data_IF_107122067050
#
_entry.id   IF_107122067050
#
_cell.length_a   1.000
_cell.length_b   1.000
_cell.length_c   1.000
_cell.angle_alpha   90.00
_cell.angle_beta   90.00
_cell.angle_gamma   90.00
#
_symmetry.space_group_name_H-M   'P 1'
#
loop_
_entity.id
_entity.type
_entity.pdbx_description
1 polymer ?
#
# COMPACT_ATOMS: atom_id res chain seq x y z
N UNK A 1 15.29 -9.63 -29.02
CA UNK A 1 16.09 -10.14 -28.25
C UNK A 1 16.92 -8.77 -27.66
N UNK A 2 16.69 -8.51 -26.04
CA UNK A 2 16.91 -7.06 -25.51
C UNK A 2 18.71 -7.13 -25.44
N UNK A 3 19.63 -5.82 -25.86
CA UNK A 3 20.64 -5.76 -25.72
C UNK A 3 21.64 -5.83 -24.07
N UNK A 4 22.11 -6.36 -23.96
CA UNK A 4 23.02 -6.84 -22.77
C UNK A 4 23.79 -5.04 -22.22
N UNK A 5 22.94 -4.17 -21.32
CA UNK A 5 23.40 -3.00 -21.00
C UNK A 5 24.23 -2.78 -20.01
N UNK A 6 25.03 -1.65 -20.51
CA UNK A 6 26.38 -1.46 -19.61
C UNK A 6 26.10 -1.78 -17.81
N UNK A 7 27.07 -1.81 -17.32
CA UNK A 7 27.21 -2.44 -15.58
C UNK A 7 26.86 -0.72 -14.82
N UNK A 8 25.77 -0.88 -14.64
CA UNK A 8 25.34 0.79 -13.21
C UNK A 8 26.17 0.79 -12.55
N UNK A 9 27.43 -0.29 -11.79
CA UNK A 9 28.18 0.17 -11.14
C UNK A 9 29.95 0.60 -11.14
N UNK A 10 30.33 -0.02 -12.37
CA UNK A 10 31.32 0.43 -12.85
C UNK A 10 31.74 0.72 -14.32
N UNK A 11 30.32 0.97 -15.31
CA UNK A 11 30.09 1.44 -16.23
C UNK A 11 30.34 0.40 -17.62
N UNK A 12 31.11 -0.67 -17.24
CA UNK A 12 31.60 -1.48 -18.49
C UNK A 12 30.34 -2.00 -19.44
N UNK A 13 30.89 -1.87 -20.18
CA UNK A 13 30.20 -2.15 -21.47
C UNK A 13 30.27 -3.36 -21.96
N UNK A 14 30.87 -4.11 -21.49
CA UNK A 14 30.49 -6.06 -21.30
C UNK A 14 29.68 -6.31 -20.82
N UNK A 15 28.89 -7.01 -21.44
CA UNK A 15 27.68 -7.36 -21.63
C UNK A 15 27.18 -7.58 -19.76
N UNK A 16 26.32 -7.25 -19.26
CA UNK A 16 25.26 -7.28 -18.15
C UNK A 16 25.21 -8.82 -17.92
N UNK A 17 25.56 -9.21 -17.58
CA UNK A 17 25.74 -11.37 -17.00
C UNK A 17 24.46 -10.76 -16.32
N UNK A 18 23.94 -9.98 -15.50
CA UNK A 18 23.41 -10.41 -14.21
C UNK A 18 22.32 -9.58 -14.06
N UNK A 19 21.54 -9.44 -12.95
CA UNK A 19 20.29 -8.58 -12.28
C UNK A 19 19.37 -8.54 -11.39
N UNK A 20 19.82 -7.49 -10.71
CA UNK A 20 18.71 -7.65 -9.42
C UNK A 20 17.58 -7.56 -9.62
N UNK A 21 17.27 -8.59 -8.53
CA UNK A 21 15.84 -8.98 -8.37
C UNK A 21 15.12 -8.24 -7.80
N UNK A 22 15.56 -6.67 -7.25
CA UNK A 22 14.95 -5.48 -6.48
C UNK A 22 14.76 -4.47 -7.59
N UNK A 23 15.22 -4.13 -8.34
CA UNK A 23 15.31 -2.77 -8.69
C UNK A 23 15.92 -3.31 -10.83
N UNK A 24 16.13 -4.28 -11.21
CA UNK A 24 16.71 -4.61 -12.42
C UNK A 24 17.40 -3.98 -13.17
N UNK A 25 18.14 -3.30 -12.10
CA UNK A 25 19.59 -2.86 -12.42
C UNK A 25 20.70 -4.55 -12.95
N UNK A 26 21.21 -3.88 -13.95
CA UNK A 26 22.38 -4.76 -14.58
C UNK A 26 23.57 -4.77 -14.41
N UNK A 27 24.57 -5.99 -13.84
CA UNK A 27 25.94 -6.03 -13.60
C UNK A 27 26.68 -6.82 -14.42
N UNK A 28 27.85 -6.56 -14.27
CA UNK A 28 28.45 -7.38 -15.31
C UNK A 28 29.60 -8.46 -14.08
N UNK A 29 29.27 -8.51 -12.95
CA UNK A 29 30.15 -9.07 -11.76
C UNK A 29 29.32 -9.18 -10.23
N UNK A 30 29.47 -10.44 -9.45
CA UNK A 30 29.34 -10.48 -8.42
C UNK A 30 30.25 -9.30 -7.49
N UNK A 31 31.32 -8.64 -7.28
CA UNK A 31 31.56 -7.89 -6.86
C UNK A 31 30.52 -6.45 -7.20
N UNK A 32 30.01 -6.51 -7.88
CA UNK A 32 29.33 -5.33 -8.74
C UNK A 32 27.83 -5.13 -8.31
N UNK A 33 27.26 -6.76 -8.16
CA UNK A 33 26.36 -7.11 -7.28
C UNK A 33 25.61 -6.84 -6.19
N UNK A 34 27.29 -7.01 -5.27
CA UNK A 34 27.41 -6.38 -3.65
C UNK A 34 27.03 -5.01 -3.73
N UNK A 35 28.31 -4.63 -4.04
CA UNK A 35 28.23 -2.82 -4.31
C UNK A 35 27.08 -2.28 -4.27
N UNK A 36 26.37 -2.56 -5.59
CA UNK A 36 24.61 -2.63 -5.70
C UNK A 36 24.11 -2.82 -4.52
N UNK A 37 24.32 -3.97 -3.99
CA UNK A 37 22.99 -4.05 -2.88
C UNK A 37 23.12 -3.21 -1.95
N UNK A 38 24.03 -2.70 -1.34
CA UNK A 38 24.16 -1.71 -0.45
C UNK A 38 23.56 -0.68 -0.71
N UNK A 39 23.58 -0.30 -1.24
CA UNK A 39 22.71 0.78 -1.87
C UNK A 39 21.57 0.57 -2.56
N UNK A 40 20.82 -0.76 -2.90
CA UNK A 40 20.12 -0.91 -3.28
C UNK A 40 18.76 -0.81 -2.25
N UNK A 41 17.56 -0.15 -2.33
CA UNK A 41 16.63 0.09 -1.75
C UNK A 41 15.50 -0.66 -1.98
N UNK A 42 14.53 -1.23 -1.46
CA UNK A 42 13.69 -2.18 -1.41
C UNK A 42 12.43 -1.03 -1.57
N UNK A 43 12.40 -0.96 -2.88
CA UNK A 43 11.14 0.40 -3.84
C UNK A 43 11.00 0.18 -4.66
N UNK A 44 12.13 -0.27 -6.09
CA UNK A 44 11.56 0.41 -7.34
C UNK A 44 11.39 -0.68 -8.42
N UNK A 45 9.92 -0.78 -8.27
CA UNK A 45 8.94 -1.75 -9.28
C UNK A 45 8.85 -0.66 -10.20
N UNK A 46 9.17 -0.71 -11.55
CA UNK A 46 8.77 -0.49 -12.72
C UNK A 46 6.94 -0.45 -12.85
N UNK A 47 6.54 0.39 -12.40
CA UNK A 47 5.30 0.92 -12.75
C UNK A 47 5.97 1.63 -14.23
N UNK A 48 4.81 1.57 -15.57
CA UNK A 48 4.44 2.55 -16.60
C UNK A 48 5.44 1.61 -17.73
N UNK A 49 5.38 0.53 -18.26
CA UNK A 49 4.98 0.48 -19.89
C UNK A 49 4.69 -0.24 -20.69
N UNK A 50 3.58 -0.63 -20.71
CA UNK A 50 2.78 -0.90 -21.90
C UNK A 50 1.42 -0.54 -22.09
N UNK A 51 1.26 0.64 -22.20
CA UNK A 51 0.22 1.41 -23.26
C UNK A 51 0.37 1.34 -24.70
N UNK A 52 -0.14 -0.13 -25.10
CA UNK A 52 -0.59 -0.16 -26.16
C UNK A 52 -0.81 -1.51 -27.07
N UNK A 53 -2.25 -1.91 -27.02
CA UNK A 53 -3.03 -2.61 -28.18
C UNK A 53 -4.34 -2.90 -27.67
N UNK A 54 -5.34 -2.18 -28.14
CA UNK A 54 -6.89 -2.39 -28.57
C UNK A 54 -7.46 -3.68 -27.69
N UNK A 55 -8.36 -4.14 -27.40
CA UNK A 55 -9.79 -4.50 -27.68
C UNK A 55 -10.16 -5.46 -25.94
N UNK A 56 -11.33 -4.64 -25.73
CA UNK A 56 -12.92 -5.20 -25.52
C UNK A 56 -12.93 -5.56 -23.58
N UNK A 57 -14.16 -4.94 -23.06
CA UNK A 57 -14.28 -5.14 -21.63
C UNK A 57 -14.50 -6.65 -21.12
N UNK A 58 -14.10 -7.23 -20.21
CA UNK A 58 -13.62 -8.78 -19.86
C UNK A 58 -13.68 -7.91 -18.12
N UNK A 59 -14.57 -8.19 -17.26
CA UNK A 59 -14.77 -8.29 -15.80
C UNK A 59 -13.16 -8.62 -15.43
N UNK A 60 -13.20 -7.78 -14.09
CA UNK A 60 -12.20 -7.78 -13.37
C UNK A 60 -12.02 -9.08 -12.95
N UNK A 61 -11.51 -10.29 -13.25
CA UNK A 61 -11.63 -11.73 -12.55
C UNK A 61 -9.83 -10.98 -11.72
N UNK A 62 -10.05 -12.13 -10.41
CA UNK A 62 -9.84 -11.56 -9.27
C UNK A 62 -8.19 -12.26 -9.43
N UNK A 63 -6.67 -11.23 -8.88
CA UNK A 63 -5.53 -12.21 -8.88
C UNK A 63 -6.08 -13.48 -7.86
N UNK A 64 -5.33 -14.78 -8.74
CA UNK A 64 -5.23 -15.75 -8.18
C UNK A 64 -3.85 -15.52 -6.76
N UNK A 65 -3.61 -15.14 -5.54
CA UNK A 65 -2.91 -14.84 -4.76
C UNK A 65 -2.99 -14.15 -3.17
N UNK A 66 -3.93 -13.98 -3.18
CA UNK A 66 -4.30 -13.41 -1.70
C UNK A 66 -5.44 -14.36 -0.81
N UNK A 67 -4.92 -15.13 -0.40
CA UNK A 67 -4.94 -16.38 0.50
C UNK A 67 -4.79 -15.51 1.74
N UNK A 68 -5.86 -14.65 2.10
CA UNK A 68 -6.08 -13.97 2.80
C UNK A 68 -6.69 -14.87 4.16
N UNK A 69 -6.41 -15.00 5.60
CA UNK A 69 -6.91 -15.80 6.32
C UNK A 69 -8.40 -15.33 6.70
N UNK A 70 -9.68 -16.12 6.52
CA UNK A 70 -10.98 -16.06 6.65
C UNK A 70 -11.36 -14.67 7.74
N UNK A 71 -10.39 -14.53 8.27
CA UNK A 71 -10.51 -13.93 10.07
C UNK A 71 -10.06 -12.26 9.37
N UNK A 72 -9.24 -12.07 8.39
CA UNK A 72 -8.48 -10.70 8.09
C UNK A 72 -9.47 -10.30 6.96
N UNK A 73 -9.91 -11.38 6.56
CA UNK A 73 -11.36 -10.80 5.55
C UNK A 73 -12.46 -9.97 5.80
N UNK A 74 -12.74 -11.03 7.26
CA UNK A 74 -13.90 -9.94 8.10
C UNK A 74 -13.56 -8.77 8.52
N UNK A 75 -12.35 -8.38 9.14
CA UNK A 75 -11.71 -7.03 9.34
C UNK A 75 -11.70 -6.20 8.24
N UNK A 76 -11.71 -6.46 7.02
CA UNK A 76 -11.92 -5.16 5.92
C UNK A 76 -13.04 -4.81 5.82
N UNK A 77 -13.30 -3.44 6.13
CA UNK A 77 -14.61 -2.64 5.71
C UNK A 77 -14.76 -3.01 3.84
N UNK A 78 -15.87 -2.83 3.74
CA UNK A 78 -16.67 -2.92 2.48
C UNK A 78 -16.33 -1.62 1.81
N UNK A 79 -16.24 -1.34 0.49
CA UNK A 79 -16.65 -0.30 -0.12
C UNK A 79 -17.61 0.86 0.02
N UNK A 80 -18.65 -0.09 -0.32
CA UNK A 80 -20.02 0.80 0.25
C UNK A 80 -19.87 1.46 1.58
N UNK A 81 -19.26 0.75 2.75
CA UNK A 81 -19.41 1.32 4.13
C UNK A 81 -18.57 2.42 3.92
N UNK A 82 -17.39 2.55 3.30
CA UNK A 82 -15.62 3.90 3.03
C UNK A 82 -17.09 4.63 2.01
N UNK A 83 -17.68 4.54 1.49
CA UNK A 83 -18.68 5.47 0.95
C UNK A 83 -18.71 6.66 1.35
N UNK A 84 -19.70 6.02 3.15
CA UNK A 84 -20.50 6.22 3.77
C UNK A 84 -19.61 7.72 4.94
N UNK A 85 -18.58 7.42 4.58
CA UNK A 85 -17.22 8.25 4.98
C UNK A 85 -17.53 10.00 4.46
N UNK A 86 -17.26 9.36 2.91
CA UNK A 86 -17.27 10.70 2.58
C UNK A 86 -18.76 11.70 2.06
N UNK A 87 -19.77 11.36 2.76
CA UNK A 87 -21.06 11.92 3.29
C UNK A 87 -20.71 12.48 4.92
N UNK A 88 -20.22 11.86 5.41
CA UNK A 88 -20.15 12.66 7.09
C UNK A 88 -19.09 14.02 6.62
N UNK A 89 -20.37 15.07 7.33
CA UNK A 89 -19.96 16.24 7.37
C UNK A 89 -19.08 16.45 8.46
N UNK A 90 -19.21 15.69 9.55
CA UNK A 90 -18.18 15.91 10.42
C UNK A 90 -16.72 15.35 10.17
N UNK A 91 -16.60 14.34 9.51
CA UNK A 91 -15.53 13.75 9.18
C UNK A 91 -14.86 14.60 8.42
N UNK A 92 -15.38 15.11 7.20
CA UNK A 92 -14.86 15.67 6.05
C UNK A 92 -14.32 17.25 6.91
N UNK A 93 -14.89 18.01 7.95
CA UNK A 93 -14.13 19.03 8.55
C UNK A 93 -13.25 18.52 9.96
N UNK A 94 -13.20 17.37 10.25
CA UNK A 94 -11.74 16.83 10.84
C UNK A 94 -10.66 17.03 9.64
N UNK A 95 -11.18 16.32 8.50
CA UNK A 95 -10.15 16.27 7.47
C UNK A 95 -9.67 17.38 6.46
N UNK A 96 -10.65 18.78 7.46
CA UNK A 96 -9.73 20.45 6.95
C UNK A 96 -8.31 20.14 7.25
N UNK A 97 -8.30 19.53 8.76
CA UNK A 97 -6.84 19.96 9.22
C UNK A 97 -5.90 19.41 8.70
N UNK A 98 -4.77 20.25 8.06
CA UNK A 98 -4.06 19.77 7.34
C UNK A 98 -2.80 19.15 8.40
N UNK A 99 -3.11 19.01 9.55
CA UNK A 99 -1.73 18.16 10.45
C UNK A 99 -2.42 16.66 10.23
N UNK A 100 -4.03 16.83 10.67
CA UNK A 100 -4.52 15.38 10.49
C UNK A 100 -4.08 14.59 8.77
N UNK A 101 -4.07 15.46 8.05
CA UNK A 101 -4.09 14.56 6.70
C UNK A 101 -2.43 14.45 6.21
N UNK A 102 -1.78 15.04 7.02
CA UNK A 102 -0.06 14.19 6.92
C UNK A 102 -0.10 13.73 8.09
N UNK A 103 -0.53 13.53 9.19
CA UNK A 103 -0.69 11.76 10.18
C UNK A 103 -1.16 11.11 8.91
N UNK A 104 -2.26 10.91 8.43
CA UNK A 104 -2.55 10.11 7.43
C UNK A 104 -2.28 9.32 6.53
N UNK A 105 -1.10 10.61 5.34
CA UNK A 105 -0.07 10.48 4.67
C UNK A 105 1.34 9.72 4.92
N UNK A 106 1.44 9.87 6.34
CA UNK A 106 2.79 9.32 7.20
C UNK A 106 2.48 8.42 7.22
N UNK A 107 1.44 7.70 7.99
CA UNK A 107 0.98 6.22 7.96
C UNK A 107 0.86 5.61 6.49
N UNK A 108 0.13 6.01 5.34
CA UNK A 108 0.62 5.36 4.72
C UNK A 108 1.64 4.84 4.01
N UNK A 109 2.64 5.76 4.25
CA UNK A 109 4.06 5.61 3.54
C UNK A 109 4.84 5.16 4.65
N UNK A 110 4.69 4.96 5.88
CA UNK A 110 5.24 4.32 6.72
C UNK A 110 5.47 3.19 6.46
N UNK A 111 6.75 2.14 6.94
CA UNK A 111 7.09 0.94 6.49
C UNK A 111 7.23 0.06 8.15
N UNK A 112 6.52 1.03 9.65
CA UNK A 112 6.44 0.12 10.63
C UNK A 112 4.75 0.88 11.08
N UNK A 113 3.83 0.11 9.94
CA UNK A 113 2.42 0.80 9.94
C UNK A 113 2.37 0.50 11.57
N UNK A 114 2.36 -0.65 12.09
CA UNK A 114 1.60 -1.18 13.18
C UNK A 114 2.31 -0.17 14.27
N UNK A 115 3.53 0.03 14.14
CA UNK A 115 4.23 0.95 15.57
C UNK A 115 3.83 2.66 15.19
N UNK A 116 3.56 2.88 14.03
CA UNK A 116 2.95 4.36 13.82
C UNK A 116 1.85 4.69 14.35
N UNK A 117 0.97 3.79 14.05
CA UNK A 117 -0.20 3.60 14.54
C UNK A 117 -0.63 3.81 15.65
N UNK A 118 -0.26 3.00 16.54
CA UNK A 118 0.25 3.39 18.10
C UNK A 118 0.52 4.93 18.60
N UNK A 119 1.22 4.97 17.65
CA UNK A 119 1.84 6.65 18.04
C UNK A 119 0.57 7.59 17.73
N UNK A 120 0.03 7.40 16.49
CA UNK A 120 -0.86 8.25 16.34
C UNK A 120 -1.96 8.09 17.09
N UNK A 121 -2.40 7.16 17.25
CA UNK A 121 -3.62 6.58 18.34
C UNK A 121 -3.10 7.40 20.29
N UNK A 122 -2.46 8.06 19.90
CA UNK A 122 -2.18 8.89 21.39
C UNK A 122 -2.33 10.69 20.90
N UNK A 123 -2.32 10.80 19.31
CA UNK A 123 -2.58 12.15 19.29
C UNK A 123 -4.39 12.54 19.36
N UNK A 124 -5.12 13.23 19.86
CA UNK A 124 -6.31 13.21 20.16
C UNK A 124 -6.36 13.61 18.74
N UNK A 125 -6.60 14.63 17.87
CA UNK A 125 -6.92 14.60 16.75
C UNK A 125 -6.75 13.54 15.93
N UNK A 126 -6.17 12.45 16.14
CA UNK A 126 -6.06 11.04 15.22
C UNK A 126 -6.86 10.75 16.20
N UNK A 127 -6.95 10.04 17.54
CA UNK A 127 -8.58 9.68 17.72
C UNK A 127 -9.57 9.75 17.86
N UNK A 128 -10.37 11.37 17.66
CA UNK A 128 -11.36 11.43 17.47
C UNK A 128 -11.69 10.92 15.77
N UNK A 129 -10.55 11.60 15.15
CA UNK A 129 -10.67 10.72 13.70
C UNK A 129 -11.19 9.77 13.16
N UNK A 130 -10.10 8.33 14.46
CA UNK A 130 -10.78 7.02 14.03
C UNK A 130 -12.47 6.76 14.78
N UNK A 131 -12.21 7.59 15.96
CA UNK A 131 -13.86 7.17 16.50
C UNK A 131 -15.15 7.57 15.28
N UNK A 132 -15.32 8.68 14.87
CA UNK A 132 -15.91 9.11 13.97
C UNK A 132 -15.99 8.35 12.30
N UNK A 133 -14.50 7.85 12.32
CA UNK A 133 -14.94 6.62 11.40
C UNK A 133 -15.11 5.19 11.35
N UNK A 134 -14.88 4.96 12.60
CA UNK A 134 -15.84 3.50 13.34
C UNK A 134 -17.42 3.75 13.37
N UNK A 135 -17.81 5.15 14.32
CA UNK A 135 -19.01 5.02 14.23
C UNK A 135 -20.01 5.17 12.91
N UNK A 136 -19.16 5.49 11.89
CA UNK A 136 -19.74 4.96 10.79
C UNK A 136 -19.98 3.93 10.01
N UNK A 137 -18.95 3.11 9.73
CA UNK A 137 -18.40 1.99 9.58
C UNK A 137 -19.02 0.54 10.31
N UNK A 138 -19.07 0.88 11.82
CA UNK A 138 -19.61 0.15 12.75
C UNK A 138 -21.00 0.97 13.75
N UNK A 139 -21.99 1.27 12.91
CA UNK A 139 -23.18 1.45 13.66
C UNK A 139 -23.31 1.04 14.87
N UNK A 140 -23.68 1.42 15.97
CA UNK A 140 -23.54 1.05 17.42
C UNK A 140 -25.18 -0.20 17.11
N UNK A 141 -24.97 -1.15 16.30
CA UNK A 141 -25.66 -2.08 16.65
C UNK A 141 -26.73 -2.30 17.90
N UNK A 142 -27.77 -1.60 18.46
CA UNK A 142 -28.06 -2.35 19.98
C UNK A 142 -27.94 -3.63 19.96
N UNK A 143 -27.52 -4.32 20.81
CA UNK A 143 -27.13 -5.89 21.13
C UNK A 143 -28.75 -6.56 21.10
N UNK A 144 -28.82 -6.83 19.86
CA UNK A 144 -29.90 -7.93 19.52
C UNK A 144 -29.72 -8.94 19.38
N UNK A 145 -28.83 -9.41 20.51
CA UNK A 145 -28.68 -10.89 21.23
C UNK A 145 -29.64 -10.76 22.45
N UNK A 146 -30.69 -11.09 21.80
CA UNK A 146 -31.74 -11.22 22.76
C UNK A 146 -32.21 -12.84 22.96
N UNK A 147 -31.30 -13.44 23.34
CA UNK A 147 -31.59 -14.99 23.33
C UNK A 147 -32.88 -15.20 23.59
N UNK A 148 -33.65 -16.46 22.44
CA UNK A 148 -34.72 -16.79 22.44
C UNK A 148 -34.70 -17.90 23.27
N UNK A 149 -35.51 -17.45 24.35
CA UNK A 149 -35.84 -19.24 26.03
C UNK A 149 -35.94 -20.18 25.24
#
# INVERSE_FOLDING_TARGET
>A
MRAPGPCAECGAESAARYRCPRCDTAYCSVPCCRTHRERCAPGARRDEEKEAALGSPAVPEPCPGDILSEEEEQDRVPLQKLQLLGESEELRDLLRNPHLRRLLLGLEQARDKSSLLRQLMQEPLFVEFADCCLGIVEPPEEKENVLPK
#
